data_IF_110819316298
#
_entry.id   IF_110819316298
#
_cell.length_a   1.000
_cell.length_b   1.000
_cell.length_c   1.000
_cell.angle_alpha   90.00
_cell.angle_beta   90.00
_cell.angle_gamma   90.00
#
_symmetry.space_group_name_H-M   'P 1'
#
loop_
_entity.id
_entity.type
_entity.pdbx_description
1 polymer ?
#
# COMPACT_ATOMS: atom_id res chain seq x y z
N UNK A 1 -12.91 -31.31 12.42
CA UNK A 1 -12.11 -30.43 12.92
C UNK A 1 -13.03 -29.00 12.97
N UNK A 2 -13.51 -28.84 14.33
CA UNK A 2 -14.48 -27.43 14.46
C UNK A 2 -13.56 -26.05 14.47
N UNK A 3 -13.29 -25.30 13.18
CA UNK A 3 -12.82 -24.33 12.81
C UNK A 3 -13.63 -23.28 13.37
N UNK A 4 -13.31 -22.51 14.64
CA UNK A 4 -14.06 -21.55 15.16
C UNK A 4 -13.76 -20.15 14.08
N UNK A 5 -14.47 -20.20 13.53
CA UNK A 5 -13.90 -18.80 12.52
C UNK A 5 -13.63 -17.69 13.28
N UNK A 6 -12.30 -16.95 12.79
CA UNK A 6 -11.06 -16.15 12.97
C UNK A 6 -10.54 -16.09 14.38
N UNK A 7 -9.52 -17.21 14.07
CA UNK A 7 -8.51 -17.58 14.59
C UNK A 7 -7.25 -16.18 14.95
N UNK A 8 -7.23 -15.58 15.83
CA UNK A 8 -6.34 -14.76 16.73
C UNK A 8 -5.25 -14.67 16.60
N UNK A 9 -4.54 -15.82 16.21
CA UNK A 9 -3.41 -15.90 16.20
C UNK A 9 -2.74 -17.19 14.78
N UNK A 10 -1.26 -16.31 14.75
CA UNK A 10 -0.48 -16.32 13.11
C UNK A 10 0.58 -17.37 13.68
N UNK A 11 0.28 -18.47 13.26
CA UNK A 11 1.83 -19.08 12.77
C UNK A 11 3.01 -18.60 11.79
N UNK A 12 4.02 -18.30 12.61
CA UNK A 12 5.14 -17.32 12.21
C UNK A 12 5.44 -18.07 10.50
N UNK A 13 5.25 -19.56 10.64
CA UNK A 13 5.81 -20.44 9.11
C UNK A 13 4.35 -19.84 8.60
N UNK A 14 3.30 -19.53 8.46
CA UNK A 14 2.30 -18.80 7.70
C UNK A 14 2.48 -17.17 7.43
N UNK A 15 3.40 -16.58 8.02
CA UNK A 15 3.56 -15.07 7.86
C UNK A 15 3.58 -14.93 6.23
N UNK A 16 3.53 -14.24 5.47
CA UNK A 16 3.60 -13.56 4.46
C UNK A 16 5.38 -13.56 4.02
N UNK A 17 6.24 -13.96 2.63
CA UNK A 17 7.32 -14.21 2.71
C UNK A 17 8.08 -12.85 2.98
N UNK A 18 7.32 -11.65 1.97
CA UNK A 18 7.85 -10.48 2.01
C UNK A 18 8.30 -9.43 3.60
N UNK A 19 7.87 -10.29 4.56
CA UNK A 19 8.18 -9.37 5.90
C UNK A 19 9.46 -9.69 5.82
N UNK A 20 10.16 -10.68 5.88
CA UNK A 20 11.58 -10.45 5.72
C UNK A 20 12.04 -11.31 7.31
N UNK A 21 11.07 -12.29 7.65
CA UNK A 21 11.24 -13.04 8.85
C UNK A 21 11.67 -14.43 8.66
N UNK A 22 12.65 -14.56 10.11
CA UNK A 22 12.98 -15.85 10.19
C UNK A 22 12.08 -16.53 10.30
N UNK A 23 11.61 -17.90 9.98
CA UNK A 23 10.31 -18.47 9.89
C UNK A 23 9.83 -19.85 11.49
N UNK A 24 11.56 -20.11 11.50
CA UNK A 24 11.79 -21.41 12.06
C UNK A 24 12.12 -20.87 13.75
N UNK A 25 12.09 -19.67 13.95
CA UNK A 25 12.74 -19.25 15.25
C UNK A 25 11.83 -19.11 16.23
N UNK A 26 10.82 -18.31 16.19
CA UNK A 26 9.33 -18.69 17.20
C UNK A 26 8.37 -19.16 16.77
N UNK A 27 7.03 -20.12 17.38
CA UNK A 27 5.98 -20.41 16.76
C UNK A 27 5.02 -19.84 16.65
N UNK A 28 5.00 -18.52 17.24
CA UNK A 28 3.42 -17.29 16.95
C UNK A 28 4.48 -16.04 16.31
N UNK A 29 3.63 -15.36 15.95
CA UNK A 29 4.04 -14.15 15.06
C UNK A 29 2.62 -12.81 15.68
N UNK A 30 3.05 -11.95 15.66
CA UNK A 30 1.90 -10.66 15.46
C UNK A 30 1.32 -10.52 14.46
N UNK A 31 -0.29 -11.09 14.30
CA UNK A 31 -0.19 -10.79 13.22
C UNK A 31 -1.41 -9.37 13.01
N UNK A 32 -1.80 -8.80 11.73
CA UNK A 32 -2.40 -7.58 11.58
C UNK A 32 -3.64 -7.63 12.03
N UNK A 33 -4.20 -6.52 12.45
CA UNK A 33 -6.09 -6.22 13.08
C UNK A 33 -6.46 -5.98 11.43
N UNK A 34 -8.09 -6.17 11.73
CA UNK A 34 -8.74 -5.47 10.31
C UNK A 34 -8.31 -3.99 10.23
N UNK A 35 -8.11 -3.61 8.88
CA UNK A 35 -8.16 -2.36 9.03
C UNK A 35 -7.94 -2.28 7.06
N UNK A 36 -6.85 -0.82 7.02
CA UNK A 36 -7.05 -0.06 5.64
C UNK A 36 -6.38 -1.29 5.08
N UNK A 37 -5.16 -2.13 5.30
CA UNK A 37 -4.58 -3.08 4.03
C UNK A 37 -5.39 -4.71 4.65
N UNK A 38 -5.51 -5.22 3.10
CA UNK A 38 -5.62 -6.90 3.57
C UNK A 38 -4.23 -7.29 4.16
N UNK A 39 -4.63 -8.21 5.08
CA UNK A 39 -3.76 -9.53 5.88
C UNK A 39 -2.67 -9.02 4.83
N UNK A 40 -2.31 -10.44 3.61
CA UNK A 40 -1.64 -10.86 3.16
C UNK A 40 -0.71 -9.30 2.27
N UNK A 41 -1.29 -8.29 1.99
CA UNK A 41 -0.60 -6.83 2.04
C UNK A 41 -0.36 -5.95 3.13
N UNK A 42 0.08 -6.21 3.92
CA UNK A 42 -0.07 -5.31 5.27
C UNK A 42 1.28 -5.78 5.76
N UNK A 43 2.01 -5.14 6.95
CA UNK A 43 2.50 -5.80 7.60
C UNK A 43 2.23 -4.63 9.32
N UNK A 44 2.56 -5.68 10.29
CA UNK A 44 2.16 -5.22 11.65
C UNK A 44 2.89 -4.26 12.17
N UNK A 45 2.60 -2.95 12.37
CA UNK A 45 3.80 -1.88 12.91
C UNK A 45 4.97 -2.89 14.20
N UNK A 46 4.81 -3.32 14.63
CA UNK A 46 5.24 -4.04 15.73
C UNK A 46 6.98 -4.81 14.79
N UNK A 47 5.71 -5.46 13.57
CA UNK A 47 7.05 -6.15 12.97
C UNK A 47 7.33 -5.52 12.23
N UNK A 48 7.35 -4.22 11.74
CA UNK A 48 7.89 -3.28 10.83
C UNK A 48 8.87 -2.73 11.35
N UNK A 49 8.85 -2.41 12.74
CA UNK A 49 10.13 -1.61 13.88
C UNK A 49 11.11 -2.67 14.28
N UNK A 50 10.54 -3.79 14.18
CA UNK A 50 11.66 -5.10 14.76
C UNK A 50 12.15 -5.75 13.83
N UNK A 51 11.75 -6.26 12.89
CA UNK A 51 12.28 -6.71 11.67
C UNK A 51 12.26 -6.02 10.75
N UNK A 52 11.61 -5.23 10.32
CA UNK A 52 11.81 -4.44 8.95
C UNK A 52 12.96 -3.72 8.73
N UNK A 53 12.89 -2.81 9.75
CA UNK A 53 13.84 -1.90 10.30
C UNK A 53 15.18 -1.89 11.03
N UNK A 54 14.66 -2.63 11.77
CA UNK A 54 15.95 -3.45 13.12
C UNK A 54 16.33 -2.27 14.00
N UNK A 55 15.17 -1.46 13.85
CA UNK A 55 15.70 -0.22 14.89
C UNK A 55 15.19 -1.20 16.86
N UNK A 56 14.70 -1.82 16.95
CA UNK A 56 13.76 -2.50 18.08
C UNK A 56 14.39 -3.83 18.01
N UNK A 57 15.45 -4.55 19.53
CA UNK A 57 15.57 -5.75 19.75
C UNK A 57 14.22 -6.79 19.75
N UNK A 58 13.62 -6.04 21.19
CA UNK A 58 12.32 -6.50 21.63
C UNK A 58 10.92 -6.29 21.64
N UNK A 59 10.19 -7.54 21.25
CA UNK A 59 8.80 -7.18 21.33
C UNK A 59 8.55 -6.27 22.81
N UNK A 60 8.80 -5.88 23.98
CA UNK A 60 9.15 -5.33 24.73
C UNK A 60 9.02 -3.65 24.61
N UNK A 61 10.58 -3.58 23.84
CA UNK A 61 10.59 -2.11 23.15
C UNK A 61 9.79 -1.73 22.47
N UNK A 62 9.43 -2.34 21.30
CA UNK A 62 8.52 -1.96 20.12
C UNK A 62 6.87 -1.39 20.56
N UNK A 63 6.77 -2.19 21.72
CA UNK A 63 5.02 -2.01 22.66
C UNK A 63 5.51 -0.51 23.01
N UNK A 64 6.66 -0.22 24.02
CA UNK A 64 7.12 0.86 24.30
C UNK A 64 6.99 2.01 23.64
N UNK A 65 7.72 2.23 22.62
CA UNK A 65 7.86 2.83 21.23
C UNK A 65 6.43 3.43 20.87
N UNK A 66 5.42 2.30 20.25
CA UNK A 66 4.52 2.34 20.04
C UNK A 66 3.17 3.15 20.78
N UNK A 67 3.60 2.45 22.11
CA UNK A 67 2.47 3.37 23.41
C UNK A 67 2.50 4.57 23.42
N UNK A 68 3.71 5.05 23.54
CA UNK A 68 4.23 6.42 23.90
C UNK A 68 3.98 6.98 22.53
N UNK A 69 3.57 6.33 21.60
CA UNK A 69 3.20 7.48 20.62
C UNK A 69 3.98 8.08 19.60
N UNK A 70 4.89 7.49 19.48
CA UNK A 70 6.37 7.76 18.55
C UNK A 70 6.58 7.36 16.99
N UNK A 71 5.53 6.75 16.66
CA UNK A 71 4.98 6.39 15.83
C UNK A 71 3.70 6.92 14.82
N UNK A 72 4.22 7.26 14.19
CA UNK A 72 2.89 8.57 13.18
C UNK A 72 2.79 7.76 11.75
N UNK A 73 1.68 7.17 11.40
CA UNK A 73 1.31 6.50 9.78
C UNK A 73 0.10 7.22 8.94
N UNK A 74 0.59 7.77 7.85
CA UNK A 74 -0.07 8.63 7.40
C UNK A 74 -0.57 10.07 8.46
N UNK A 75 0.59 10.38 8.78
CA UNK A 75 0.25 11.67 9.70
C UNK A 75 -0.57 11.81 11.48
N UNK A 76 -0.88 10.41 11.70
CA UNK A 76 -1.93 9.92 12.50
C UNK A 76 -1.60 9.39 13.61
N UNK A 77 -1.23 9.34 15.23
CA UNK A 77 -0.03 9.04 15.67
C UNK A 77 -1.24 6.96 15.84
N UNK A 78 -0.39 6.05 15.84
CA UNK A 78 -1.14 4.84 16.05
C UNK A 78 -0.20 4.26 17.35
N UNK A 79 -1.16 4.15 18.12
CA UNK A 79 -0.36 3.13 19.42
C UNK A 79 -1.06 1.64 19.06
N UNK A 80 -0.96 1.27 18.05
CA UNK A 80 -1.42 -0.34 18.16
C UNK A 80 -0.30 -0.94 17.47
N UNK A 81 -0.14 -2.00 18.16
CA UNK A 81 1.28 -3.07 17.36
C UNK A 81 0.75 -3.40 16.35
N UNK A 82 -1.10 -3.82 16.21
CA UNK A 82 -1.25 -4.98 14.91
C UNK A 82 -1.76 -3.91 13.69
N UNK A 83 -1.51 -2.59 13.94
CA UNK A 83 -2.26 -2.09 12.82
C UNK A 83 -1.24 -2.24 11.31
N UNK A 84 -2.70 -2.27 10.19
CA UNK A 84 -1.93 -2.92 8.97
C UNK A 84 -1.30 -1.82 8.37
N UNK A 85 -0.07 -1.57 7.96
CA UNK A 85 0.79 -0.66 7.27
C UNK A 85 0.91 -1.29 5.64
N UNK A 86 0.39 -0.78 4.70
CA UNK A 86 0.21 -1.42 3.21
C UNK A 86 1.05 -0.40 2.47
N UNK A 87 0.55 -0.62 1.17
CA UNK A 87 1.03 0.12 0.08
C UNK A 87 0.84 1.67 0.30
N UNK A 88 2.12 2.34 -0.75
CA UNK A 88 1.71 3.68 0.34
C UNK A 88 1.84 4.61 1.19
N UNK A 89 2.02 4.06 2.29
CA UNK A 89 1.94 4.22 3.37
C UNK A 89 2.70 5.14 4.37
N UNK A 90 2.78 6.60 4.66
CA UNK A 90 3.69 6.79 4.98
C UNK A 90 3.92 6.92 6.32
N UNK A 91 5.60 6.21 6.95
CA UNK A 91 5.41 6.26 8.34
C UNK A 91 6.62 7.14 9.31
N UNK A 92 6.45 7.71 9.84
CA UNK A 92 7.69 9.01 10.76
C UNK A 92 7.54 8.35 12.04
N UNK A 93 8.59 8.38 12.31
CA UNK A 93 9.43 7.94 13.52
C UNK A 93 9.63 9.17 14.55
N UNK A 94 9.26 9.73 15.43
CA UNK A 94 9.67 11.06 16.47
C UNK A 94 10.63 11.17 16.83
N UNK A 95 11.57 9.64 17.08
CA UNK A 95 13.13 9.46 16.87
C UNK A 95 14.00 9.60 16.15
N UNK A 96 13.46 9.41 15.00
CA UNK A 96 14.58 9.55 13.61
C UNK A 96 13.78 10.31 12.84
N UNK A 97 14.97 11.08 12.07
CA UNK A 97 14.76 11.94 11.19
C UNK A 97 14.12 11.11 9.86
N UNK A 98 14.11 10.04 9.93
CA UNK A 98 14.29 8.94 8.62
C UNK A 98 12.63 8.91 8.41
N UNK A 99 12.09 9.43 7.63
CA UNK A 99 10.62 9.47 7.07
C UNK A 99 10.62 7.56 6.16
N UNK A 100 9.59 6.70 6.48
CA UNK A 100 9.80 5.39 5.62
C UNK A 100 8.20 5.56 4.43
N UNK A 101 8.41 5.34 3.36
CA UNK A 101 7.43 5.21 2.02
C UNK A 101 7.21 3.59 2.28
N UNK A 102 5.97 2.89 2.29
CA UNK A 102 6.31 1.44 1.39
C UNK A 102 5.99 1.15 0.21
N UNK A 103 6.73 0.77 -0.67
CA UNK A 103 6.88 0.72 -1.92
C UNK A 103 6.84 -0.71 -2.19
N UNK A 104 6.36 -1.31 -3.17
CA UNK A 104 7.04 -2.32 -3.60
C UNK A 104 8.20 -2.26 -4.47
N UNK A 105 9.42 -3.30 -4.20
CA UNK A 105 10.82 -2.89 -5.03
C UNK A 105 10.94 -4.60 -4.69
N UNK A 106 11.90 -4.87 -6.21
CA UNK A 106 12.40 -6.15 -6.26
C UNK A 106 11.95 -6.96 -6.35
N UNK A 107 10.41 -7.56 -6.55
CA UNK A 107 9.66 -8.20 -6.19
C UNK A 107 8.71 -8.82 -4.74
N UNK A 108 9.43 -7.42 -4.12
CA UNK A 108 9.12 -7.70 -2.50
C UNK A 108 7.70 -6.61 -2.77
N UNK A 109 6.67 -7.72 -2.01
CA UNK A 109 5.12 -6.89 -2.42
C UNK A 109 5.40 -5.15 -1.44
N UNK A 110 6.43 -5.35 -0.55
CA UNK A 110 6.67 -3.96 0.72
C UNK A 110 8.11 -3.88 1.18
N UNK A 111 8.39 -3.29 0.73
CA UNK A 111 9.71 -2.42 1.43
C UNK A 111 10.06 -0.88 1.66
N UNK A 112 10.29 -0.91 2.54
CA UNK A 112 10.50 0.60 3.08
C UNK A 112 11.56 1.06 2.26
N UNK A 113 11.25 3.08 1.74
CA UNK A 113 12.19 3.50 0.89
C UNK A 113 12.21 4.66 1.88
N UNK A 114 13.41 5.29 2.24
CA UNK A 114 13.87 6.72 2.93
C UNK A 114 13.11 7.96 1.84
N UNK A 115 12.46 8.68 3.16
CA UNK A 115 11.58 10.09 1.84
C UNK A 115 12.11 11.78 2.31
N UNK A 116 12.08 12.49 1.30
CA UNK A 116 11.84 13.81 2.21
C UNK A 116 11.06 14.33 2.81
N UNK A 117 11.16 14.79 3.57
CA UNK A 117 9.92 15.72 4.18
C UNK A 117 8.84 16.27 3.11
N UNK A 118 9.25 16.98 2.48
CA UNK A 118 8.35 17.10 1.18
C UNK A 118 7.50 16.48 0.58
N UNK A 119 7.74 15.33 0.40
CA UNK A 119 6.43 14.17 0.15
C UNK A 119 5.92 13.51 0.59
N UNK A 120 6.31 13.84 2.07
CA UNK A 120 5.21 13.26 3.39
C UNK A 120 4.15 13.73 3.57
N UNK A 121 3.74 14.86 3.02
CA UNK A 121 2.28 15.33 2.47
C UNK A 121 1.60 14.67 1.86
N UNK A 122 2.32 13.92 0.54
CA UNK A 122 1.46 13.63 -0.77
C UNK A 122 1.56 12.12 -0.32
N UNK A 123 0.31 11.23 -0.85
CA UNK A 123 -0.13 9.75 -0.89
C UNK A 123 -0.88 9.47 -2.24
N UNK A 124 -0.14 8.45 -2.89
CA UNK A 124 -0.65 7.79 -3.87
C UNK A 124 -1.86 7.46 -4.07
N UNK A 125 -3.20 7.45 -4.35
CA UNK A 125 -4.08 6.24 -3.57
C UNK A 125 -4.89 5.64 -4.74
N UNK A 126 -4.86 4.53 -5.19
CA UNK A 126 -6.11 3.94 -6.71
C UNK A 126 -7.40 3.90 -5.84
N UNK A 127 -8.25 4.24 -6.67
CA UNK A 127 -9.76 4.12 -7.00
C UNK A 127 -9.94 2.78 -7.07
N UNK A 128 -10.51 2.13 -6.44
CA UNK A 128 -10.96 0.64 -6.11
C UNK A 128 -13.14 0.83 -6.99
N UNK A 129 -13.39 1.77 -6.46
CA UNK A 129 -14.78 1.62 -6.07
C UNK A 129 -15.31 2.79 -6.20
N UNK A 130 -16.59 3.30 -7.10
CA UNK A 130 -17.17 4.06 -7.42
C UNK A 130 -18.77 4.06 -7.44
N UNK A 131 -19.17 3.91 -6.18
CA UNK A 131 -20.61 3.74 -5.91
C UNK A 131 -21.41 5.06 -5.46
N UNK A 132 -22.62 4.99 -6.11
CA UNK A 132 -23.55 5.95 -5.82
C UNK A 132 -24.23 6.00 -4.54
N UNK A 133 -24.66 6.86 -3.33
CA UNK A 133 -25.33 6.48 -2.62
C UNK A 133 -26.81 7.27 -2.37
N UNK A 134 -27.78 6.89 -1.51
CA UNK A 134 -28.79 7.62 -1.17
C UNK A 134 -28.28 9.11 -1.62
N UNK A 135 -29.47 9.96 -2.06
CA UNK A 135 -29.54 11.32 -2.37
C UNK A 135 -28.71 11.01 -3.49
N UNK A 136 -28.45 10.71 -4.18
CA UNK A 136 -27.46 10.83 -5.55
C UNK A 136 -26.12 11.36 -5.49
N UNK A 137 -25.37 11.08 -4.83
CA UNK A 137 -24.09 11.55 -4.26
C UNK A 137 -23.33 11.01 -4.51
N UNK A 138 -21.93 10.26 -5.29
CA UNK A 138 -21.04 9.77 -5.65
C UNK A 138 -20.21 9.14 -4.25
N UNK A 139 -19.51 8.17 -3.70
CA UNK A 139 -19.06 7.67 -3.20
C UNK A 139 -17.70 6.70 -4.14
N UNK A 140 -16.35 7.42 -3.55
CA UNK A 140 -15.23 7.14 -4.10
C UNK A 140 -14.51 6.24 -3.02
N UNK A 141 -13.90 5.00 -3.26
CA UNK A 141 -13.81 3.96 -2.58
C UNK A 141 -12.08 3.48 -3.13
N UNK A 142 -11.20 3.94 -1.59
CA UNK A 142 -9.60 3.52 -2.28
C UNK A 142 -9.18 2.42 -1.61
N UNK A 143 -8.34 1.94 -2.38
CA UNK A 143 -7.40 1.09 -1.97
C UNK A 143 -6.81 0.87 -0.33
N UNK A 144 -6.64 1.88 0.30
CA UNK A 144 -6.52 2.27 1.96
C UNK A 144 -7.85 1.62 2.37
N UNK A 145 -9.22 1.58 2.16
CA UNK A 145 -10.11 1.24 2.61
C UNK A 145 -10.94 2.49 2.90
N UNK A 146 -9.84 3.87 2.82
CA UNK A 146 -10.59 5.34 2.52
C UNK A 146 -11.39 5.38 1.55
N UNK A 147 -12.79 6.31 2.36
CA UNK A 147 -13.60 6.90 1.35
C UNK A 147 -13.81 7.90 1.26
N UNK A 148 -14.16 8.98 0.23
CA UNK A 148 -14.31 10.56 -0.11
C UNK A 148 -15.58 10.36 -0.96
N UNK A 149 -16.60 11.55 -0.26
CA UNK A 149 -18.06 11.93 -0.44
C UNK A 149 -17.99 12.82 -1.76
N UNK A 150 -16.75 13.56 -1.84
CA UNK A 150 -16.44 14.22 -3.24
C UNK A 150 -16.59 13.94 -4.72
N UNK A 151 -17.38 14.86 -5.53
CA UNK A 151 -17.29 14.01 -6.78
C UNK A 151 -15.94 14.54 -7.37
N UNK A 152 -15.15 13.28 -7.57
CA UNK A 152 -14.04 13.37 -8.42
C UNK A 152 -14.41 12.23 -9.73
N UNK A 153 -13.57 12.91 -10.66
CA UNK A 153 -13.57 12.81 -12.04
C UNK A 153 -12.64 11.46 -12.78
N UNK A 154 -11.89 11.22 -11.86
CA UNK A 154 -11.52 9.46 -12.24
C UNK A 154 -12.25 8.34 -12.44
N UNK A 155 -11.79 7.60 -13.02
CA UNK A 155 -12.60 6.15 -13.43
C UNK A 155 -12.06 5.32 -12.15
N UNK A 156 -12.31 4.05 -12.16
CA UNK A 156 -12.18 3.19 -11.65
C UNK A 156 -11.00 2.20 -12.00
N UNK A 157 -9.33 2.41 -11.31
CA UNK A 157 -8.04 2.17 -12.20
C UNK A 157 -7.28 3.38 -11.89
N UNK A 158 -7.85 4.52 -11.85
CA UNK A 158 -6.47 5.78 -11.72
C UNK A 158 -6.40 6.36 -10.37
N UNK A 159 -5.44 6.72 -10.64
CA UNK A 159 -4.70 7.18 -9.08
C UNK A 159 -4.92 8.53 -8.85
N UNK A 160 -4.94 9.10 -7.37
CA UNK A 160 -5.38 10.05 -6.76
C UNK A 160 -4.41 10.30 -6.08
N UNK A 161 -3.77 11.60 -6.30
CA UNK A 161 -2.85 12.08 -5.24
C UNK A 161 -3.29 12.82 -4.23
N UNK A 162 -3.62 11.93 -3.10
CA UNK A 162 -4.13 12.94 -2.07
C UNK A 162 -3.04 13.90 -0.95
N UNK A 163 -3.32 14.80 -0.34
CA UNK A 163 -2.74 15.17 1.16
C UNK A 163 -3.34 14.41 2.27
N UNK A 164 -2.27 14.57 2.81
CA UNK A 164 -2.56 13.86 4.14
C UNK A 164 -1.85 14.77 5.13
N UNK A 165 -2.39 14.86 6.33
CA UNK A 165 -3.28 14.15 6.88
C UNK A 165 -4.85 14.80 6.63
N UNK A 166 -5.06 15.93 6.23
CA UNK A 166 -6.30 16.68 5.53
C UNK A 166 -7.36 15.87 4.60
N UNK A 167 -6.67 14.86 3.85
CA UNK A 167 -7.45 13.97 2.58
C UNK A 167 -7.95 14.72 1.67
N UNK A 168 -7.39 15.56 1.44
CA UNK A 168 -7.82 16.73 0.08
C UNK A 168 -7.06 15.77 -1.11
N UNK A 169 -8.18 15.62 -2.33
CA UNK A 169 -7.14 15.26 -3.38
C UNK A 169 -7.13 16.56 -3.97
N UNK A 170 -5.46 16.50 -4.63
CA UNK A 170 -4.20 17.42 -5.26
C UNK A 170 -4.94 17.06 -6.71
N UNK A 171 -4.67 16.13 -7.03
CA UNK A 171 -4.44 15.56 -8.61
C UNK A 171 -4.75 14.01 -8.92
N UNK A 172 -5.31 14.02 -9.99
CA UNK A 172 -5.59 13.08 -10.63
C UNK A 172 -4.82 12.61 -11.88
N UNK A 173 -4.16 11.36 -12.05
CA UNK A 173 -3.63 10.24 -12.98
C UNK A 173 -4.37 9.09 -13.12
N UNK A 174 -4.70 9.27 -14.85
CA UNK A 174 -5.80 8.53 -15.22
C UNK A 174 -4.64 7.43 -15.68
N UNK A 175 -5.53 6.10 -15.99
CA UNK A 175 -5.13 5.25 -16.75
C UNK A 175 -5.43 4.92 -17.71
N UNK A 176 -4.23 5.88 -18.91
CA UNK A 176 -4.15 6.28 -20.46
C UNK A 176 -2.89 5.30 -21.15
N UNK A 177 -2.73 5.67 -21.96
CA UNK A 177 -1.74 4.63 -22.49
C UNK A 177 -0.65 6.10 -22.60
N UNK A 178 0.48 5.28 -22.62
CA UNK A 178 1.74 6.54 -22.52
C UNK A 178 2.12 6.60 -21.11
N UNK A 179 0.93 6.70 -20.12
CA UNK A 179 1.45 6.59 -18.79
C UNK A 179 2.71 5.52 -17.98
N UNK A 180 2.92 6.05 -17.03
CA UNK A 180 3.70 5.04 -16.00
C UNK A 180 3.09 4.24 -15.08
N UNK A 181 2.87 3.35 -15.02
CA UNK A 181 2.65 2.26 -14.04
C UNK A 181 3.33 1.11 -13.06
N UNK A 182 2.86 1.38 -11.91
CA UNK A 182 3.52 0.25 -10.53
C UNK A 182 2.72 -0.94 -10.93
N UNK A 183 3.75 -1.54 -10.60
CA UNK A 183 2.96 -3.26 -10.71
C UNK A 183 3.13 -3.09 -9.35
N UNK A 184 2.29 -3.44 -8.33
CA UNK A 184 2.08 -3.44 -7.01
C UNK A 184 1.74 -5.06 -6.69
N UNK A 185 1.72 -6.14 -7.43
CA UNK A 185 1.49 -7.70 -7.14
C UNK A 185 1.64 -8.46 -8.27
N UNK A 186 2.03 -9.62 -7.89
CA UNK A 186 2.54 -10.75 -9.00
C UNK A 186 4.38 -10.55 -8.70
N UNK A 187 4.37 -11.74 -9.70
CA UNK A 187 5.87 -11.71 -10.12
C UNK A 187 6.99 -10.77 -10.55
N UNK A 188 5.49 -9.54 -11.09
CA UNK A 188 7.17 -8.51 -11.23
C UNK A 188 6.70 -7.48 -10.65
N UNK A 189 5.90 -7.45 -9.31
CA UNK A 189 5.91 -6.69 -8.51
C UNK A 189 6.98 -5.79 -8.46
N UNK A 190 6.79 -4.43 -8.30
CA UNK A 190 8.08 -3.48 -8.18
C UNK A 190 8.74 -2.90 -9.26
N UNK A 191 8.02 -3.40 -10.30
CA UNK A 191 8.78 -2.79 -11.70
C UNK A 191 7.59 -1.74 -12.19
N UNK A 192 8.67 -0.52 -12.54
CA UNK A 192 7.55 0.52 -13.69
C UNK A 192 7.48 0.56 -14.46
N UNK A 193 6.81 0.56 -15.36
CA UNK A 193 6.85 0.19 -16.83
C UNK A 193 5.63 1.17 -17.55
N UNK A 194 5.79 1.62 -18.95
CA UNK A 194 5.33 2.42 -19.32
C UNK A 194 3.80 1.84 -20.01
N UNK A 195 2.34 2.39 -20.14
CA UNK A 195 1.28 1.87 -20.25
C UNK A 195 1.03 1.70 -21.57
N UNK A 196 1.47 0.85 -22.37
CA UNK A 196 0.83 0.79 -24.11
C UNK A 196 -0.60 1.30 -24.66
N UNK A 197 -1.58 -0.08 -23.97
CA UNK A 197 -2.67 -0.16 -24.20
C UNK A 197 -3.64 -0.75 -23.30
N UNK A 198 -4.10 -0.45 -23.16
CA UNK A 198 -5.18 -0.52 -21.86
C UNK A 198 -6.66 -1.21 -22.73
N UNK A 199 -6.28 -2.58 -22.67
CA UNK A 199 -7.66 -3.61 -23.43
C UNK A 199 -8.96 -3.77 -21.84
N UNK A 200 -9.77 -3.06 -22.88
CA UNK A 200 -11.40 -3.08 -22.13
C UNK A 200 -11.63 -4.54 -22.12
N UNK A 201 -11.92 -5.45 -20.65
CA UNK A 201 -12.08 -6.48 -20.53
C UNK A 201 -13.75 -6.94 -20.70
N UNK A 202 -13.95 -8.05 -21.06
CA UNK A 202 -15.21 -8.08 -21.27
C UNK A 202 -15.49 -8.92 -20.17
N UNK A 203 -17.37 -9.35 -20.06
CA UNK A 203 -17.69 -9.72 -18.61
C UNK A 203 -16.68 -10.69 -18.18
N UNK A 204 -16.37 -11.71 -18.65
CA UNK A 204 -15.19 -13.14 -17.99
C UNK A 204 -14.10 -12.25 -18.25
N UNK A 205 -13.40 -11.62 -18.67
CA UNK A 205 -11.95 -11.10 -18.55
C UNK A 205 -11.95 -9.96 -17.97
N UNK A 206 -11.20 -9.70 -16.94
CA UNK A 206 -10.91 -8.74 -16.57
C UNK A 206 -10.30 -7.74 -17.22
N UNK A 207 -10.31 -6.20 -17.37
CA UNK A 207 -9.53 -5.33 -17.88
C UNK A 207 -7.50 -5.71 -17.92
N UNK A 208 -7.33 -5.69 -18.92
CA UNK A 208 -6.12 -5.96 -19.09
C UNK A 208 -4.99 -4.92 -19.47
N UNK A 209 -4.16 -4.77 -18.85
CA UNK A 209 -3.18 -3.62 -19.48
C UNK A 209 -1.65 -4.29 -20.08
N UNK A 210 -1.43 -3.85 -21.21
CA UNK A 210 0.02 -4.04 -21.91
C UNK A 210 1.00 -3.38 -21.58
N UNK A 211 1.95 -4.14 -20.63
CA UNK A 211 3.03 -2.82 -20.21
C UNK A 211 4.68 -3.40 -20.79
N UNK A 212 4.82 -1.78 -21.10
CA UNK A 212 6.77 -1.68 -21.77
C UNK A 212 7.61 -2.12 -20.42
N UNK A 213 8.03 -3.01 -20.17
CA UNK A 213 9.08 -3.09 -19.22
C UNK A 213 10.33 -3.30 -19.17
N UNK A 214 11.26 -1.84 -19.70
CA UNK A 214 12.11 -2.41 -20.75
C UNK A 214 12.22 -2.95 -21.69
N UNK A 215 12.84 -3.49 -22.71
CA UNK A 215 12.38 -4.40 -23.58
C UNK A 215 11.52 -5.60 -24.05
N UNK A 216 10.92 -5.93 -22.11
CA UNK A 216 9.85 -6.84 -22.49
C UNK A 216 8.54 -6.34 -22.30
N UNK A 217 7.28 -6.64 -23.19
CA UNK A 217 5.84 -6.64 -23.20
C UNK A 217 5.61 -7.67 -22.47
N UNK A 218 4.42 -7.48 -21.17
CA UNK A 218 3.87 -8.30 -20.72
C UNK A 218 2.50 -7.68 -20.46
N UNK A 219 1.71 -9.04 -20.48
CA UNK A 219 0.08 -8.80 -19.93
C UNK A 219 -0.09 -8.78 -18.68
N UNK A 220 -0.49 -7.43 -18.11
CA UNK A 220 -1.15 -7.68 -16.25
C UNK A 220 -2.18 -7.46 -16.91
N UNK A 221 -3.34 -7.44 -15.69
CA UNK A 221 -4.80 -6.99 -15.17
C UNK A 221 -4.52 -5.45 -14.83
N UNK A 222 -5.58 -4.97 -14.63
CA UNK A 222 -5.76 -3.81 -14.72
C UNK A 222 -5.40 -2.98 -13.39
N UNK A 223 -6.08 -4.13 -12.28
CA UNK A 223 -6.50 -4.36 -10.87
C UNK A 223 -4.69 -4.40 -10.14
N UNK A 224 -4.09 -4.32 -10.92
CA UNK A 224 -2.63 -4.47 -10.24
C UNK A 224 -1.50 -3.41 -10.71
N UNK A 225 -2.28 -2.56 -11.45
CA UNK A 225 -1.73 -1.28 -11.81
C UNK A 225 -1.87 -0.22 -11.08
N UNK A 226 -0.90 0.24 -10.78
CA UNK A 226 -1.01 1.97 -10.16
C UNK A 226 -0.26 3.06 -10.69
N UNK A 227 -1.35 3.84 -11.62
CA UNK A 227 -0.67 4.82 -12.52
C UNK A 227 0.41 5.99 -11.47
N UNK A 228 1.17 6.12 -11.50
CA UNK A 228 2.33 6.90 -10.71
C UNK A 228 2.52 8.64 -11.28
N UNK A 229 2.41 8.65 -12.68
CA UNK A 229 2.55 10.04 -13.23
C UNK A 229 2.31 9.81 -15.12
N UNK A 230 2.46 10.59 -15.63
CA UNK A 230 2.42 10.68 -17.39
C UNK A 230 3.81 10.77 -17.75
N UNK A 231 5.17 11.42 -17.40
CA UNK A 231 6.46 11.49 -17.64
C UNK A 231 7.20 10.71 -17.25
N UNK A 232 7.07 11.86 -15.75
CA UNK A 232 7.89 11.17 -14.61
C UNK A 232 6.89 10.53 -13.50
N UNK A 233 7.74 9.56 -12.40
CA UNK A 233 6.72 9.36 -11.37
C UNK A 233 6.34 10.23 -10.25
N UNK A 234 5.40 10.76 -9.76
CA UNK A 234 4.81 11.92 -9.18
C UNK A 234 5.55 11.96 -7.44
N UNK A 235 5.96 10.40 -7.46
CA UNK A 235 6.66 10.49 -5.88
C UNK A 235 8.17 9.46 -6.54
N UNK A 236 8.90 9.58 -5.31
CA UNK A 236 10.32 8.67 -5.11
C UNK A 236 10.00 7.38 -4.71
N UNK A 237 10.57 6.50 -5.40
CA UNK A 237 10.19 5.27 -5.57
C UNK A 237 11.59 4.22 -5.73
N UNK A 238 12.80 5.49 -5.66
CA UNK A 238 13.81 4.62 -5.19
C UNK A 238 15.19 5.77 -4.38
#
# INVERSE_FOLDING_TARGET
MVSIAGSKKLKRQMAPQFWGIARKDKRFIITTRPGPHKKNYAIPTAVFLRDTLKIVSSLREAKASIYSGKVKIDGVVRKSLHHAIGLMDVIELENVSDIYRLVPTEGKILKPIKITDAEKSKKLVRIVTKTTINKGKTQTGFHDGRSTLAEINGKVGDTCVMQIPDQKVLDIIKLEAGCQGLVTRGVNAGQIGKIESVEEGTFILPKRVILILGDRKIEIPADVIMPIGKEEPVIQLK
#
